data_IF_321770237670
#
_entry.id   IF_321770237670
#
_cell.length_a   1.000
_cell.length_b   1.000
_cell.length_c   1.000
_cell.angle_alpha   90.00
_cell.angle_beta   90.00
_cell.angle_gamma   90.00
#
_symmetry.space_group_name_H-M   'P 1'
#
loop_
_entity.id
_entity.type
_entity.pdbx_description
1 polymer ?
#
# COMPACT_ATOMS: atom_id res chain seq x y z
N UNK A 1 21.81 19.19 14.03
CA UNK A 1 20.77 18.29 14.26
C UNK A 1 21.25 17.61 13.12
N UNK A 2 21.62 16.51 13.08
CA UNK A 2 22.09 15.31 12.41
C UNK A 2 20.86 14.82 12.06
N UNK A 3 20.48 14.85 10.67
CA UNK A 3 19.36 14.23 9.58
C UNK A 3 19.84 12.73 9.92
N UNK A 4 18.99 12.09 10.11
CA UNK A 4 19.15 10.56 10.42
C UNK A 4 18.97 9.55 9.39
N UNK A 5 19.62 10.11 8.17
CA UNK A 5 19.13 9.17 7.00
C UNK A 5 20.45 8.76 6.49
N UNK A 6 20.26 7.59 7.04
CA UNK A 6 21.43 6.61 6.69
C UNK A 6 21.46 5.87 5.14
N UNK A 7 22.81 5.05 5.34
CA UNK A 7 22.99 4.71 3.79
C UNK A 7 21.47 3.48 3.60
N UNK A 8 20.89 3.64 2.54
CA UNK A 8 19.66 2.65 2.09
C UNK A 8 20.29 1.27 2.54
N UNK A 9 18.92 0.86 3.34
CA UNK A 9 18.85 -0.27 3.89
C UNK A 9 18.60 -1.52 2.47
N UNK A 10 18.10 -1.31 1.56
CA UNK A 10 17.90 -1.70 0.51
C UNK A 10 18.26 -1.35 -0.81
N UNK A 11 18.78 -1.67 -1.41
CA UNK A 11 19.52 -1.05 -3.22
C UNK A 11 18.66 -2.16 -4.14
N UNK A 12 17.63 -1.74 -5.49
CA UNK A 12 17.73 -2.46 -6.22
C UNK A 12 17.39 -2.00 -7.64
N UNK A 13 17.12 -2.76 -8.40
CA UNK A 13 16.30 -2.34 -9.88
C UNK A 13 15.21 -2.48 -10.48
N UNK A 14 14.76 -1.82 -10.99
CA UNK A 14 13.56 -2.31 -11.27
C UNK A 14 13.23 -3.42 -11.88
N UNK A 15 13.79 -4.26 -12.94
CA UNK A 15 13.77 -4.90 -13.56
C UNK A 15 14.12 -6.59 -12.80
N UNK A 16 14.37 -6.40 -11.08
CA UNK A 16 15.06 -6.79 -10.73
C UNK A 16 13.66 -7.69 -9.49
N UNK A 17 12.87 -6.61 -9.42
CA UNK A 17 12.39 -6.35 -8.38
C UNK A 17 10.29 -6.53 -8.94
N UNK A 18 10.15 -7.54 -7.78
CA UNK A 18 8.77 -7.57 -8.28
C UNK A 18 7.68 -6.25 -7.20
N UNK A 19 7.40 -5.39 -7.52
CA UNK A 19 7.38 -4.42 -6.39
C UNK A 19 6.65 -4.18 -5.53
N UNK A 20 5.29 -5.15 -6.34
CA UNK A 20 3.80 -5.19 -5.03
C UNK A 20 4.23 -6.23 -4.47
N UNK A 21 5.22 -7.34 -4.43
CA UNK A 21 5.67 -8.18 -3.39
C UNK A 21 6.51 -7.67 -2.54
N UNK A 22 7.00 -6.46 -2.84
CA UNK A 22 8.31 -5.98 -1.96
C UNK A 22 7.24 -5.43 -1.19
N UNK A 23 6.39 -4.42 -1.13
CA UNK A 23 5.61 -3.62 -0.49
C UNK A 23 5.00 -4.47 0.38
N UNK A 24 3.89 -6.08 -0.04
CA UNK A 24 3.46 -7.02 0.81
C UNK A 24 4.62 -7.19 1.89
N UNK A 25 6.06 -7.26 1.74
CA UNK A 25 7.09 -7.72 2.58
C UNK A 25 7.30 -6.53 3.81
N UNK A 26 6.98 -5.31 3.22
CA UNK A 26 7.46 -4.43 4.03
C UNK A 26 6.24 -4.27 4.92
N UNK A 27 4.86 -4.41 4.45
CA UNK A 27 3.29 -4.21 5.08
C UNK A 27 3.90 -5.71 6.66
N UNK A 28 4.04 -7.00 6.20
CA UNK A 28 4.23 -7.87 6.96
C UNK A 28 5.43 -7.49 8.31
N UNK A 29 6.56 -6.44 8.11
CA UNK A 29 7.36 -6.40 8.24
C UNK A 29 6.83 -5.24 9.34
N UNK A 30 5.95 -4.32 9.00
CA UNK A 30 5.51 -3.25 9.48
C UNK A 30 6.45 -2.22 9.44
N UNK A 31 7.16 -1.60 8.42
CA UNK A 31 8.48 -1.15 7.74
C UNK A 31 7.96 0.31 8.37
N UNK A 32 8.99 0.66 8.66
CA UNK A 32 8.76 2.23 9.00
C UNK A 32 10.05 3.43 8.16
N UNK A 33 9.72 4.10 7.29
CA UNK A 33 10.88 4.72 6.97
C UNK A 33 10.39 5.38 4.82
N UNK A 34 11.39 5.35 4.07
CA UNK A 34 10.55 5.48 2.96
C UNK A 34 11.37 5.02 1.31
N UNK A 35 11.05 5.18 0.70
CA UNK A 35 11.51 4.33 -0.77
C UNK A 35 11.81 5.52 -1.41
N UNK A 36 13.03 5.83 -1.96
CA UNK A 36 13.03 6.85 -3.12
C UNK A 36 13.29 5.78 -4.16
N UNK A 37 12.59 6.52 -5.61
CA UNK A 37 12.72 5.72 -6.73
C UNK A 37 13.38 6.54 -7.86
N UNK A 38 14.16 5.92 -8.39
CA UNK A 38 14.84 7.30 -9.58
C UNK A 38 14.72 6.72 -10.87
N UNK A 39 14.30 6.99 -11.52
CA UNK A 39 14.64 6.97 -13.42
C UNK A 39 15.25 7.77 -14.37
N UNK A 40 15.92 7.91 -14.86
CA UNK A 40 16.59 8.78 -15.67
C UNK A 40 17.54 10.05 -14.40
N UNK A 41 16.45 11.37 -14.88
CA UNK A 41 16.49 12.56 -14.20
C UNK A 41 15.62 12.73 -12.86
N UNK A 42 14.76 12.00 -12.84
CA UNK A 42 13.30 12.59 -12.18
C UNK A 42 13.40 11.44 -11.05
N UNK A 43 13.20 11.96 -9.95
CA UNK A 43 12.99 11.54 -8.30
C UNK A 43 11.59 11.44 -7.88
N UNK A 44 11.56 10.14 -6.92
CA UNK A 44 10.14 9.86 -6.43
C UNK A 44 10.52 8.94 -4.92
N UNK A 45 9.51 10.03 -4.33
CA UNK A 45 9.70 9.39 -2.74
C UNK A 45 8.15 8.58 -2.46
N UNK A 46 8.46 7.94 -1.20
CA UNK A 46 7.16 6.95 -0.90
C UNK A 46 7.63 6.63 0.62
N UNK A 47 6.66 7.64 1.37
CA UNK A 47 6.67 7.70 3.02
C UNK A 47 5.98 6.10 3.13
N UNK A 48 6.58 5.38 4.16
CA UNK A 48 5.60 3.94 4.55
C UNK A 48 5.55 4.54 5.79
N UNK A 49 4.29 4.32 6.93
CA UNK A 49 4.10 3.95 8.10
C UNK A 49 3.89 2.40 8.54
N UNK A 50 4.46 1.98 9.17
CA UNK A 50 3.83 0.22 9.09
C UNK A 50 3.52 -0.35 8.24
N UNK A 51 4.50 -0.01 7.44
CA UNK A 51 4.45 -0.90 5.84
C UNK A 51 3.60 -0.59 4.94
N UNK A 52 2.42 0.56 5.04
CA UNK A 52 1.73 0.92 4.56
C UNK A 52 1.94 2.60 3.72
N UNK A 53 1.86 2.68 2.36
CA UNK A 53 2.15 4.11 1.73
C UNK A 53 1.44 5.00 2.63
N UNK A 54 1.94 5.59 2.79
CA UNK A 54 1.26 7.26 3.59
C UNK A 54 1.15 8.65 2.74
N UNK A 55 2.25 8.69 2.18
CA UNK A 55 2.43 10.15 1.34
C UNK A 55 3.47 9.49 0.05
N UNK A 56 2.92 9.99 -0.91
CA UNK A 56 4.14 9.79 -2.20
C UNK A 56 4.14 11.28 -3.21
N UNK A 57 5.49 11.76 -3.73
CA UNK A 57 5.84 12.43 -4.72
C UNK A 57 6.85 11.74 -5.94
N UNK A 58 6.56 12.08 -6.80
CA UNK A 58 7.40 11.71 -8.10
C UNK A 58 7.52 13.30 -9.07
N UNK A 59 8.65 13.73 -9.17
CA UNK A 59 9.08 15.12 -9.94
C UNK A 59 7.69 16.20 -9.35
N UNK A 60 6.97 16.99 -10.41
CA UNK A 60 5.98 18.00 -9.96
C UNK A 60 4.87 16.83 -9.34
N UNK A 61 4.72 15.78 -9.88
CA UNK A 61 3.48 14.68 -9.42
C UNK A 61 3.43 14.77 -7.87
N UNK A 62 2.17 14.54 -7.19
CA UNK A 62 1.80 14.70 -6.14
C UNK A 62 0.87 13.74 -5.29
N UNK A 63 0.50 13.12 -4.36
CA UNK A 63 -0.56 11.90 -3.68
C UNK A 63 -0.56 11.09 -4.85
N UNK A 64 -1.61 10.46 -5.06
CA UNK A 64 -2.22 9.19 -5.75
C UNK A 64 -1.49 9.53 -7.38
N UNK A 65 -1.61 10.64 -7.75
CA UNK A 65 -1.03 10.71 -9.44
C UNK A 65 0.98 10.65 -9.59
N UNK A 66 1.07 10.74 -8.30
CA UNK A 66 2.33 10.42 -8.16
C UNK A 66 2.65 8.73 -7.61
N UNK A 67 1.75 8.59 -7.22
CA UNK A 67 1.62 6.77 -7.28
C UNK A 67 1.80 5.93 -8.34
N UNK A 68 0.59 6.51 -8.96
CA UNK A 68 0.48 6.17 -10.55
C UNK A 68 1.38 6.61 -11.42
N UNK A 69 2.41 7.33 -11.32
CA UNK A 69 3.37 7.85 -12.00
C UNK A 69 5.03 6.56 -11.52
N UNK A 70 5.00 6.25 -10.27
CA UNK A 70 5.81 5.89 -10.21
C UNK A 70 5.32 3.92 -10.54
N UNK A 71 4.24 3.68 -10.28
CA UNK A 71 3.71 2.25 -10.82
C UNK A 71 4.03 2.01 -12.18
N UNK A 72 4.10 3.32 -13.10
CA UNK A 72 3.77 3.07 -14.67
C UNK A 72 5.60 3.13 -14.85
N UNK A 73 6.55 3.11 -14.31
CA UNK A 73 8.13 3.56 -14.39
C UNK A 73 8.86 2.76 -13.71
N UNK A 74 8.15 1.42 -12.00
CA UNK A 74 9.06 0.98 -11.29
C UNK A 74 9.58 -0.25 -11.57
N UNK A 75 8.96 -0.93 -12.65
CA UNK A 75 9.32 -2.26 -13.51
C UNK A 75 10.04 -1.73 -15.04
N UNK A 76 11.14 -0.61 -15.23
CA UNK A 76 11.82 -0.56 -16.01
C UNK A 76 12.90 -0.53 -15.66
N UNK A 77 14.26 -1.24 -16.73
CA UNK A 77 15.75 -1.59 -16.18
C UNK A 77 16.32 -0.36 -16.42
N UNK A 78 15.75 1.17 -16.10
CA UNK A 78 16.66 1.94 -15.74
C UNK A 78 15.89 2.37 -14.62
N UNK A 79 15.27 2.03 -13.93
CA UNK A 79 14.72 2.55 -12.40
C UNK A 79 15.65 2.11 -11.33
N UNK A 80 16.30 2.98 -10.39
CA UNK A 80 16.78 2.40 -9.59
C UNK A 80 15.64 2.88 -7.95
N UNK A 81 15.93 1.42 -6.86
CA UNK A 81 14.46 1.60 -5.75
C UNK A 81 15.25 1.81 -4.61
N UNK A 82 15.49 2.41 -3.77
CA UNK A 82 16.11 2.42 -2.51
C UNK A 82 15.29 2.55 -1.23
N UNK A 83 15.69 1.25 -0.37
CA UNK A 83 14.54 1.94 0.93
C UNK A 83 15.32 2.38 2.12
N UNK A 84 15.04 3.23 2.58
CA UNK A 84 15.71 3.40 3.95
C UNK A 84 14.52 3.86 5.11
N UNK A 85 15.24 3.28 6.28
CA UNK A 85 14.72 3.08 7.59
C UNK A 85 14.64 4.39 8.50
N UNK A 86 13.56 4.45 9.11
CA UNK A 86 13.11 5.33 9.84
C UNK A 86 13.20 5.17 11.07
N UNK A 87 13.23 5.45 12.22
CA UNK A 87 13.06 5.02 13.67
C UNK A 87 11.44 5.81 13.82
N UNK A 88 10.60 4.88 14.42
CA UNK A 88 9.36 5.32 15.09
C UNK A 88 9.53 6.73 15.72
N UNK A 89 10.18 7.03 16.62
CA UNK A 89 10.66 8.84 17.00
C UNK A 89 10.30 9.91 16.01
N UNK A 90 11.07 9.16 14.49
CA UNK A 90 10.73 10.09 13.69
C UNK A 90 9.83 10.43 13.10
N UNK A 91 8.97 9.34 12.69
CA UNK A 91 7.98 9.20 11.91
C UNK A 91 6.85 10.46 11.91
N UNK A 92 6.26 10.41 13.23
CA UNK A 92 5.50 12.23 13.38
C UNK A 92 6.22 13.10 12.40
N UNK A 93 7.42 13.44 12.40
CA UNK A 93 7.44 14.88 12.25
C UNK A 93 7.68 14.39 10.89
N UNK A 94 8.14 13.53 9.85
CA UNK A 94 8.24 12.90 8.59
C UNK A 94 6.93 13.09 8.10
N UNK A 95 5.82 12.75 8.60
CA UNK A 95 4.29 12.58 8.31
C UNK A 95 3.46 14.26 8.17
N UNK A 96 4.22 14.90 9.29
CA UNK A 96 3.82 16.42 9.64
C UNK A 96 4.87 17.03 8.03
N UNK A 97 5.75 17.33 7.75
CA UNK A 97 6.11 17.58 6.57
C UNK A 97 6.04 17.72 5.83
N UNK A 98 5.28 16.18 5.34
CA UNK A 98 4.81 15.21 4.05
C UNK A 98 3.23 15.66 4.05
N UNK A 99 2.65 16.30 4.94
CA UNK A 99 1.37 16.68 4.60
C UNK A 99 0.91 16.56 3.24
N UNK A 100 1.30 17.04 2.92
CA UNK A 100 0.51 18.14 1.18
C UNK A 100 0.15 16.76 0.26
N UNK A 101 1.39 15.48 0.62
CA UNK A 101 1.76 14.87 0.03
C UNK A 101 1.05 13.55 0.26
N UNK A 102 0.03 13.39 1.34
CA UNK A 102 -0.38 12.61 1.84
C UNK A 102 -1.30 11.47 0.66
N UNK A 103 -1.36 10.27 1.01
CA UNK A 103 -2.16 9.98 -0.02
C UNK A 103 -3.97 9.93 0.84
N UNK A 104 -4.83 9.98 0.48
CA UNK A 104 -6.23 10.02 1.07
C UNK A 104 -6.67 8.46 1.04
N UNK A 105 -6.83 8.03 2.68
CA UNK A 105 -7.25 6.66 2.68
C UNK A 105 -8.12 6.28 1.79
N UNK A 106 -7.99 5.01 1.30
CA UNK A 106 -8.99 4.06 0.79
C UNK A 106 -10.02 3.53 1.39
N UNK A 107 -11.00 4.56 1.03
CA UNK A 107 -12.57 4.37 1.64
C UNK A 107 -12.72 2.61 1.38
N UNK A 108 -12.73 1.61 2.31
CA UNK A 108 -12.77 0.12 2.09
C UNK A 108 -14.38 0.32 1.31
N UNK A 109 -14.11 0.09 0.43
CA UNK A 109 -15.32 -0.64 -0.56
C UNK A 109 -15.98 -1.58 0.35
N UNK A 110 -16.73 -1.02 1.09
CA UNK A 110 -17.70 -1.77 1.62
C UNK A 110 -18.53 -2.68 0.54
N UNK A 111 -18.40 -4.09 0.46
CA UNK A 111 -18.83 -4.67 -0.22
C UNK A 111 -20.48 -4.69 0.37
N UNK A 112 -21.16 -4.60 -0.31
CA UNK A 112 -22.46 -5.20 -0.30
C UNK A 112 -22.99 -6.72 0.04
N UNK A 113 -23.58 -6.76 1.51
CA UNK A 113 -23.97 -7.98 1.90
C UNK A 113 -24.30 -8.97 0.21
N UNK A 114 -23.60 -10.01 0.47
CA UNK A 114 -24.20 -10.95 -0.77
C UNK A 114 -25.77 -11.42 0.22
N UNK A 115 -26.45 -11.67 -0.60
CA UNK A 115 -27.89 -12.03 -0.47
C UNK A 115 -27.67 -13.79 -0.13
N UNK A 116 -27.63 -14.32 0.63
CA UNK A 116 -27.56 -15.44 1.42
C UNK A 116 -29.31 -15.67 1.15
N UNK A 117 -29.00 -16.56 -0.36
CA UNK A 117 -30.33 -17.17 -1.13
C UNK A 117 -30.90 -18.56 -0.02
N UNK A 118 -30.83 -18.11 0.86
CA UNK A 118 -31.58 -19.74 1.58
C UNK A 118 -32.47 -20.58 0.75
N UNK A 119 -31.55 -21.65 -0.17
CA UNK A 119 -32.57 -22.54 -0.69
C UNK A 119 -32.78 -23.99 0.66
N UNK A 120 -34.17 -23.72 0.71
CA UNK A 120 -34.87 -24.49 1.33
C UNK A 120 -35.34 -25.66 0.44
N UNK A 121 -34.67 -26.57 -0.06
CA UNK A 121 -35.53 -27.78 -0.46
C UNK A 121 -35.94 -28.43 -0.23
N UNK A 122 -37.25 -28.84 0.49
CA UNK A 122 -38.11 -30.40 0.57
C UNK A 122 -38.01 -31.20 1.29
N UNK A 123 -39.39 -31.25 2.34
CA UNK A 123 -39.76 -32.65 1.92
C UNK A 123 -41.19 -32.78 2.65
N UNK A 124 -42.75 -33.62 2.22
CA UNK A 124 -43.73 -33.59 2.51
C UNK A 124 -44.19 -33.89 3.89
N UNK A 125 -45.74 -33.25 4.45
CA UNK A 125 -46.56 -33.96 5.03
C UNK A 125 -47.40 -35.18 4.98
N UNK A 126 -46.93 -36.05 5.33
CA UNK A 126 -48.02 -37.21 5.86
C UNK A 126 -48.90 -37.35 6.31
N UNK A 127 -50.06 -37.50 6.07
CA UNK A 127 -51.65 -37.67 6.63
C UNK A 127 -50.94 -38.46 7.65
N UNK A 128 -52.14 -37.94 9.12
CA UNK A 128 -52.67 -39.06 10.38
C UNK A 128 -54.31 -37.91 10.83
N UNK A 129 -55.19 -39.35 10.64
CA UNK A 129 -56.25 -38.51 10.69
C UNK A 129 -56.78 -38.19 12.86
N UNK A 130 -58.35 -37.30 12.38
CA UNK A 130 -59.20 -37.45 13.71
C UNK A 130 -58.93 -37.02 14.93
N UNK A 131 -59.51 -36.15 15.86
CA UNK A 131 -61.41 -36.24 16.06
C UNK A 131 -61.74 -34.79 15.82
N UNK A 132 -62.91 -34.70 15.93
CA UNK A 132 -64.38 -34.27 16.73
C UNK A 132 -65.34 -34.31 15.76
#
# INVERSE_FOLDING_TARGET
MELPITRPAQVSYGDELDFDKFLEKLARKRYNGFIRVTHASSEGHILLKEGIPIAASYDRYMKTEAMEKILEIIDKINTLIELFEVKESHMDYLIEINKVYKLEPTKEKVKPPTEIKTKEETKPPTEIKTKE
#
